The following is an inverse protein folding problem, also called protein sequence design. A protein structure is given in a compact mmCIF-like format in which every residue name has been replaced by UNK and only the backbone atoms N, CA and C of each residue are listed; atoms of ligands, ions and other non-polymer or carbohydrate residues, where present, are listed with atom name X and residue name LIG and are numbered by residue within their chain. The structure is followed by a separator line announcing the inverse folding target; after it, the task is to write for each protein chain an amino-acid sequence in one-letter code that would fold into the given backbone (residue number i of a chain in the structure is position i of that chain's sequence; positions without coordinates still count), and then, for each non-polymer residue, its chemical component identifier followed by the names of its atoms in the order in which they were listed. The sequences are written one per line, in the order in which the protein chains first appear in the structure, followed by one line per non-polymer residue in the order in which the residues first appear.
data_IF_196430781081
#
_entry.id   IF_196430781081
#
_cell.length_a   1.000
_cell.length_b   1.000
_cell.length_c   1.000
_cell.angle_alpha   90.00
_cell.angle_beta   90.00
_cell.angle_gamma   90.00
#
_symmetry.space_group_name_H-M   'P 1'
#
loop_
_entity.id
_entity.type
_entity.pdbx_description
1 polymer ?
#
# COMPACT_ATOMS: atom_id res chain seq x y z
N UNK A 1 13.66 4.19 -0.28
CA UNK A 1 12.30 3.73 0.09
C UNK A 1 12.92 2.42 1.02
N UNK A 2 12.32 2.68 2.12
CA UNK A 2 11.88 1.74 3.24
C UNK A 2 9.98 1.36 3.27
N UNK A 3 9.77 0.25 3.45
CA UNK A 3 8.01 -0.17 3.47
C UNK A 3 8.03 -1.13 4.35
N UNK A 4 7.35 -1.01 5.58
CA UNK A 4 6.72 -1.68 6.56
C UNK A 4 5.33 -2.45 6.86
N UNK A 5 4.78 -3.03 7.12
CA UNK A 5 3.01 -3.67 6.86
C UNK A 5 3.01 -3.46 8.26
N UNK A 6 1.78 -2.67 9.16
CA UNK A 6 1.33 -2.58 9.79
C UNK A 6 0.13 -3.73 10.43
N UNK A 7 -0.38 -3.83 9.46
CA UNK A 7 -1.45 -4.72 9.33
C UNK A 7 -2.89 -4.26 9.04
N UNK A 8 -3.64 -5.10 8.20
CA UNK A 8 -4.67 -4.70 7.14
C UNK A 8 -4.16 -3.97 6.21
N UNK A 9 -4.59 -2.38 5.44
CA UNK A 9 -4.06 -1.66 4.29
C UNK A 9 -3.03 -1.13 5.18
N UNK A 10 -2.79 -0.83 6.55
CA UNK A 10 -1.79 -0.35 6.87
C UNK A 10 -0.44 -0.09 6.62
N UNK A 11 0.20 1.29 6.16
CA UNK A 11 1.31 0.94 5.57
C UNK A 11 2.22 1.76 6.31
N UNK A 12 3.78 1.45 6.87
CA UNK A 12 4.65 2.39 7.25
C UNK A 12 5.63 3.01 6.05
N UNK A 13 5.93 3.94 5.63
CA UNK A 13 6.99 4.26 4.61
C UNK A 13 8.01 5.03 4.95
N UNK A 14 9.11 5.25 4.66
CA UNK A 14 10.47 5.81 5.21
C UNK A 14 10.76 6.35 3.79
N UNK A 15 11.10 7.60 3.60
CA UNK A 15 11.91 8.39 1.84
C UNK A 15 12.86 9.73 2.97
N UNK A 16 14.00 9.55 1.77
CA UNK A 16 14.57 10.46 1.90
C UNK A 16 14.73 11.38 0.70
N UNK A 17 13.70 12.27 0.37
CA UNK A 17 13.70 12.94 -0.93
C UNK A 17 14.92 13.92 -0.86
N UNK A 18 15.64 13.97 0.01
CA UNK A 18 16.43 15.31 0.06
C UNK A 18 16.99 15.00 1.21
N UNK A 19 18.01 16.01 2.30
CA UNK A 19 18.75 15.48 3.52
C UNK A 19 17.88 15.18 4.76
N UNK A 20 16.54 15.31 4.74
CA UNK A 20 15.65 14.79 5.65
C UNK A 20 15.01 13.41 5.80
N UNK A 21 14.97 12.56 6.32
CA UNK A 21 14.15 11.70 6.57
C UNK A 21 12.10 12.12 6.62
N UNK A 22 11.89 11.48 5.43
CA UNK A 22 9.72 11.91 5.92
C UNK A 22 9.55 10.71 5.99
N UNK A 23 8.83 10.20 6.82
CA UNK A 23 7.78 9.34 7.71
C UNK A 23 6.32 9.55 6.84
N UNK A 24 5.82 8.32 5.93
CA UNK A 24 4.73 8.28 5.56
C UNK A 24 3.66 7.27 5.99
N UNK A 25 2.80 7.41 6.71
CA UNK A 25 2.09 6.06 7.46
C UNK A 25 0.39 6.20 6.17
N UNK A 26 -0.09 5.23 5.72
CA UNK A 26 -1.01 4.89 4.83
C UNK A 26 -1.72 4.30 6.07
N UNK A 27 -3.38 4.73 5.70
CA UNK A 27 -4.36 3.62 6.60
C UNK A 27 -4.15 3.23 8.51
N UNK A 28 -3.69 4.32 8.78
CA UNK A 28 -3.64 3.85 10.06
C UNK A 28 -4.82 3.56 10.74
N UNK A 29 -6.21 2.76 10.54
CA UNK A 29 -7.04 2.50 11.48
C UNK A 29 -6.82 1.69 12.61
N UNK A 30 -7.77 1.52 13.43
CA UNK A 30 -7.74 1.13 14.86
C UNK A 30 -8.61 -0.29 14.28
N UNK A 31 -7.15 -1.50 14.53
CA UNK A 31 -8.42 -2.66 13.93
C UNK A 31 -8.94 -3.13 15.29
N UNK A 32 -10.04 -3.79 14.80
CA UNK A 32 -10.82 -4.65 16.04
C UNK A 32 -10.46 -5.86 16.84
N UNK A 33 -8.89 -6.19 16.51
CA UNK A 33 -8.20 -7.12 17.27
C UNK A 33 -6.87 -7.61 17.03
N UNK A 34 -5.92 -8.21 17.58
CA UNK A 34 -4.69 -8.14 17.33
C UNK A 34 -4.07 -6.62 17.93
N UNK A 35 -2.49 -6.97 18.06
CA UNK A 35 -1.96 -5.71 18.13
C UNK A 35 -1.55 -4.73 17.35
N UNK A 36 -1.79 -3.32 17.49
CA UNK A 36 -1.87 -2.40 16.50
C UNK A 36 -0.96 -1.12 17.58
N UNK A 37 0.08 -0.12 17.03
CA UNK A 37 0.85 1.15 17.62
C UNK A 37 -0.94 1.72 18.01
N UNK A 38 -0.75 2.52 19.34
CA UNK A 38 -1.96 3.51 19.89
C UNK A 38 -1.71 5.07 19.31
N UNK A 39 -0.14 5.36 18.84
CA UNK A 39 -0.16 6.50 18.21
C UNK A 39 1.26 6.11 17.14
N UNK A 40 1.44 7.13 16.38
CA UNK A 40 2.43 7.11 15.46
C UNK A 40 2.90 8.37 15.09
N UNK A 41 4.26 8.43 15.35
CA UNK A 41 4.41 9.68 15.08
C UNK A 41 5.08 9.87 13.20
N UNK A 42 4.47 10.65 12.58
CA UNK A 42 4.63 10.83 10.97
C UNK A 42 4.67 12.60 10.22
N UNK A 43 5.50 12.36 9.56
CA UNK A 43 5.19 13.62 8.49
C UNK A 43 4.38 13.71 7.22
N UNK A 44 3.81 12.97 7.20
CA UNK A 44 2.61 12.30 6.06
C UNK A 44 1.78 11.62 6.81
N UNK A 45 0.28 11.84 6.62
CA UNK A 45 -0.72 10.84 7.23
C UNK A 45 -2.03 10.52 5.65
N UNK A 46 -1.97 9.30 5.25
CA UNK A 46 -2.94 9.57 3.83
C UNK A 46 -3.82 8.37 4.29
N UNK A 47 -5.38 8.85 3.96
CA UNK A 47 -6.29 7.70 4.42
C UNK A 47 -7.44 7.08 2.87
N UNK A 48 -7.17 5.73 2.62
CA UNK A 48 -8.12 5.72 1.86
C UNK A 48 -9.50 5.49 2.19
N UNK A 49 -10.21 5.91 3.15
CA UNK A 49 -11.67 5.87 3.76
C UNK A 49 -11.67 6.81 4.86
N UNK A 50 -11.02 8.28 4.08
CA UNK A 50 -11.34 9.16 5.20
C UNK A 50 -10.44 8.65 6.78
N UNK A 51 -10.11 9.67 7.38
CA UNK A 51 -9.54 10.03 8.96
C UNK A 51 -10.33 9.20 10.16
N UNK A 52 -11.70 8.25 9.97
CA UNK A 52 -12.56 8.54 11.09
C UNK A 52 -12.03 6.57 11.00
N UNK A 53 -12.05 6.46 12.79
CA UNK A 53 -11.34 5.21 13.68
C UNK A 53 -9.92 5.37 13.17
N UNK A 54 -9.42 6.23 12.91
CA UNK A 54 -7.93 6.00 12.89
C UNK A 54 -7.36 6.11 14.45
N UNK A 55 -5.78 5.87 14.69
CA UNK A 55 -4.96 6.00 16.09
C UNK A 55 -4.55 7.54 15.71
N UNK A 56 -4.34 8.20 16.52
CA UNK A 56 -3.50 9.22 16.69
C UNK A 56 -2.08 9.42 15.47
N UNK A 57 -2.42 10.12 14.92
CA UNK A 57 -0.99 10.58 14.47
C UNK A 57 -0.14 11.59 15.42
N UNK A 58 1.00 11.82 15.70
CA UNK A 58 1.87 13.06 16.32
C UNK A 58 2.71 13.66 15.64
N UNK A 59 3.26 14.86 15.65
CA UNK A 59 4.13 15.23 14.85
C UNK A 59 3.79 16.24 14.10
N UNK A 60 2.48 16.96 13.89
CA UNK A 60 1.56 17.29 13.29
C UNK A 60 1.40 17.43 11.86
N UNK A 61 1.39 15.94 11.23
CA UNK A 61 1.51 15.42 9.86
C UNK A 61 0.77 16.43 8.23
N UNK A 62 1.12 16.22 7.68
CA UNK A 62 0.11 16.75 6.53
C UNK A 62 -0.54 15.77 6.47
N UNK A 63 -2.29 15.98 6.18
CA UNK A 63 -2.92 14.88 6.24
C UNK A 63 -3.97 14.96 4.61
N UNK A 64 -4.07 14.09 3.96
CA UNK A 64 -4.91 13.59 3.17
C UNK A 64 -5.45 12.70 3.16
N UNK A 65 -6.97 12.93 2.74
CA UNK A 65 -8.22 12.14 2.80
C UNK A 65 -9.10 12.35 1.68
N UNK A 66 -8.49 12.95 0.76
CA UNK A 66 -9.77 13.54 -0.66
C UNK A 66 -9.00 13.30 -1.25
N UNK A 67 -9.28 12.92 -2.95
CA UNK A 67 -8.70 13.23 -4.24
C UNK A 67 -8.24 14.34 -4.68
N UNK A 68 -7.19 14.62 -4.83
CA UNK A 68 -6.66 15.69 -5.81
C UNK A 68 -5.21 15.45 -5.26
N UNK A 69 -3.85 15.94 -5.96
CA UNK A 69 -2.59 16.23 -6.10
C UNK A 69 -2.19 17.17 -5.31
N UNK A 70 -0.93 16.90 -4.46
CA UNK A 70 -0.26 17.98 -3.78
C UNK A 70 1.06 17.51 -3.50
N UNK A 71 1.97 18.17 -3.45
CA UNK A 71 3.71 17.88 -2.90
C UNK A 71 3.97 18.61 -2.08
N UNK A 72 4.60 17.72 -0.76
CA UNK A 72 5.06 17.81 0.59
C UNK A 72 6.12 17.52 0.81
N UNK A 73 7.23 17.84 1.40
CA UNK A 73 8.38 17.39 1.80
C UNK A 73 9.19 16.78 0.78
N UNK A 74 8.77 17.06 -0.54
CA UNK A 74 9.21 16.41 -1.53
C UNK A 74 8.73 14.87 -2.13
N UNK A 75 7.69 14.80 -1.71
CA UNK A 75 7.14 13.65 -1.76
C UNK A 75 5.84 13.91 -2.71
N UNK A 76 5.54 13.31 -3.78
CA UNK A 76 4.39 14.14 -4.93
C UNK A 76 2.95 13.29 -4.50
N UNK A 77 2.39 13.08 -4.04
CA UNK A 77 0.88 12.55 -3.61
C UNK A 77 0.03 12.76 -4.43
N UNK A 78 -0.68 11.93 -5.57
CA UNK A 78 -2.02 12.00 -6.36
C UNK A 78 -2.74 10.79 -5.52
N UNK A 79 -4.14 11.09 -5.46
CA UNK A 79 -5.46 10.71 -4.96
C UNK A 79 -6.13 10.69 -5.86
N UNK A 80 -6.57 9.33 -6.18
CA UNK A 80 -7.69 9.11 -7.32
C UNK A 80 -8.61 8.68 -6.39
N UNK A 81 -10.19 8.81 -7.10
CA UNK A 81 -10.95 8.46 -5.94
C UNK A 81 -11.26 7.06 -6.75
N UNK A 82 -11.79 6.42 -5.51
CA UNK A 82 -12.22 5.30 -5.73
C UNK A 82 -13.70 4.59 -6.19
N UNK A 83 -14.12 3.44 -6.27
CA UNK A 83 -15.12 3.28 -6.80
C UNK A 83 -16.42 3.78 -5.96
N UNK A 84 -16.55 4.18 -5.05
CA UNK A 84 -17.48 4.89 -3.80
C UNK A 84 -17.42 6.11 -2.97
N UNK A 85 -17.93 7.19 -2.91
CA UNK A 85 -17.79 8.26 -2.17
C UNK A 85 -16.74 8.44 -1.05
N UNK A 86 -15.79 8.52 -0.69
CA UNK A 86 -14.83 8.84 0.30
C UNK A 86 -13.72 7.27 0.62
N UNK A 87 -13.77 6.77 -0.50
CA UNK A 87 -12.69 5.89 -1.13
C UNK A 87 -11.73 6.75 -2.30
N UNK A 88 -10.53 6.02 -1.62
CA UNK A 88 -9.48 6.56 -2.45
C UNK A 88 -8.56 5.67 -2.76
N UNK A 89 -7.48 6.11 -4.31
CA UNK A 89 -6.05 5.19 -4.02
C UNK A 89 -4.89 6.42 -4.39
N UNK A 90 -3.80 5.72 -3.74
CA UNK A 90 -2.70 6.44 -3.73
C UNK A 90 -1.97 5.85 -4.97
N UNK A 91 -1.29 7.39 -5.58
CA UNK A 91 0.25 7.23 -6.31
C UNK A 91 1.25 8.20 -5.27
N UNK A 92 2.43 7.62 -5.18
CA UNK A 92 3.35 8.72 -4.45
C UNK A 92 4.65 8.48 -5.28
N UNK A 93 4.99 9.50 -5.46
CA UNK A 93 6.55 9.43 -5.99
C UNK A 93 7.68 10.53 -5.60
N UNK A 94 8.32 9.39 -4.67
CA UNK A 94 9.66 10.05 -4.37
C UNK A 94 10.90 9.07 -4.40
N UNK A 95 11.91 9.65 -4.55
CA UNK A 95 13.75 9.20 -4.41
C UNK A 95 13.42 8.54 -5.65
N UNK A 96 13.07 8.75 -6.90
CA UNK A 96 13.10 8.30 -8.14
C UNK A 96 12.09 6.84 -7.96
N UNK A 97 11.32 6.76 -7.27
CA UNK A 97 10.22 5.81 -6.94
C UNK A 97 8.97 6.16 -7.23
N UNK A 98 8.33 5.27 -7.88
CA UNK A 98 6.78 5.38 -7.62
C UNK A 98 6.19 4.41 -7.28
N UNK A 99 4.94 4.39 -6.30
CA UNK A 99 4.66 3.42 -5.78
C UNK A 99 3.03 3.85 -5.50
N UNK A 100 2.06 2.82 -6.01
CA UNK A 100 0.14 2.76 -5.89
C UNK A 100 -0.19 2.07 -4.63
N UNK A 101 -1.00 2.40 -3.67
CA UNK A 101 -1.86 2.01 -2.60
C UNK A 101 -3.40 2.07 -3.36
N UNK A 102 -3.54 0.69 -3.03
CA UNK A 102 -5.36 0.71 -3.99
C UNK A 102 -6.31 0.43 -2.78
N UNK A 103 -5.62 0.52 -1.59
CA UNK A 103 -6.38 0.99 -0.52
C UNK A 103 -7.79 -0.98 -0.38
N UNK A 104 -8.72 -1.15 0.33
CA UNK A 104 -9.53 -2.13 0.05
C UNK A 104 -10.43 -1.96 -1.64
N UNK A 105 -10.40 -1.95 -2.45
CA UNK A 105 -10.92 -2.39 -3.51
C UNK A 105 -11.32 -3.68 -3.74
N UNK A 106 -12.43 -3.73 -4.26
CA UNK A 106 -12.98 -5.21 -4.75
C UNK A 106 -13.81 -5.24 -6.32
N UNK A 107 -13.97 -4.44 -7.03
CA UNK A 107 -13.79 -3.67 -8.05
C UNK A 107 -12.70 -3.77 -9.23
N UNK A 108 -13.02 -4.06 -10.28
CA UNK A 108 -11.62 -4.29 -11.57
C UNK A 108 -11.80 -1.94 -11.38
N UNK A 109 -10.37 -2.17 -11.63
CA UNK A 109 -9.86 -0.82 -11.97
C UNK A 109 -11.06 -0.18 -13.19
N UNK A 110 -10.96 1.15 -13.23
CA UNK A 110 -11.66 2.14 -14.15
C UNK A 110 -10.30 2.57 -15.04
N UNK A 111 -10.78 3.10 -16.23
CA UNK A 111 -9.66 3.33 -17.45
C UNK A 111 -9.15 5.28 -16.28
N UNK A 112 -9.86 5.70 -15.69
CA UNK A 112 -9.15 6.79 -15.12
C UNK A 112 -8.45 6.97 -14.19
N UNK A 113 -8.71 5.44 -13.30
CA UNK A 113 -8.02 4.99 -12.09
C UNK A 113 -6.44 4.20 -12.66
N UNK A 114 -6.96 3.63 -13.71
CA UNK A 114 -5.63 2.98 -14.49
C UNK A 114 -4.61 4.01 -15.30
N UNK A 115 -5.41 4.81 -15.63
CA UNK A 115 -4.66 6.16 -15.87
C UNK A 115 -3.27 6.74 -15.14
N UNK A 116 -3.93 6.84 -13.81
CA UNK A 116 -3.31 7.53 -12.66
C UNK A 116 -2.10 6.50 -12.02
N UNK A 117 -2.42 5.13 -12.06
CA UNK A 117 -1.96 4.16 -11.02
C UNK A 117 -0.87 2.88 -11.94
N UNK A 118 -0.95 3.33 -13.29
CA UNK A 118 -0.10 2.27 -14.17
C UNK A 118 0.90 2.84 -14.35
N UNK A 119 2.34 2.01 -14.57
CA UNK A 119 3.31 2.43 -14.97
C UNK A 119 4.18 2.76 -13.39
N UNK A 120 3.83 2.11 -12.46
CA UNK A 120 4.68 2.44 -11.40
C UNK A 120 5.33 1.21 -10.65
N UNK A 121 6.47 1.48 -10.47
CA UNK A 121 7.67 1.12 -9.73
C UNK A 121 6.99 -0.25 -8.49
N UNK A 122 6.44 0.16 -7.37
CA UNK A 122 5.27 -0.90 -6.40
C UNK A 122 4.28 -0.35 -6.50
N UNK A 123 3.50 -1.91 -6.33
CA UNK A 123 2.18 -2.22 -6.24
C UNK A 123 1.88 -2.50 -4.58
N UNK A 124 1.19 -1.98 -3.74
CA UNK A 124 0.29 -2.27 -2.43
C UNK A 124 -0.85 -2.59 -3.17
N UNK A 125 -1.33 -4.15 -3.31
CA UNK A 125 -2.52 -4.30 -3.51
C UNK A 125 -2.86 -5.21 -2.53
N UNK A 126 -4.48 -5.10 -1.99
CA UNK A 126 -5.66 -5.91 -1.17
C UNK A 126 -5.65 -7.39 -1.66
N UNK A 127 -5.43 -8.29 -0.96
CA UNK A 127 -5.40 -10.32 -1.53
C UNK A 127 -6.35 -10.91 -0.51
N UNK A 128 -7.42 -9.91 0.23
CA UNK A 128 -7.25 -10.93 1.53
C UNK A 128 -8.93 -11.97 1.12
N UNK A 129 -9.75 -11.14 0.29
CA UNK A 129 -10.73 -11.55 -0.59
C UNK A 129 -12.18 -11.56 0.04
N UNK A 130 -12.05 -10.78 1.40
CA UNK A 130 -13.10 -10.09 1.97
C UNK A 130 -13.57 -9.18 1.98
N UNK A 131 -14.50 -8.16 1.32
CA UNK A 131 -14.38 -6.78 0.69
C UNK A 131 -12.87 -5.89 0.05
N UNK A 132 -12.55 -6.72 -0.07
CA UNK A 132 -10.97 -6.60 -1.42
C UNK A 132 -11.10 -7.73 -2.20
N UNK A 133 -10.05 -7.41 -3.12
CA UNK A 133 -9.99 -8.17 -4.06
C UNK A 133 -9.09 -9.39 -3.42
N UNK A 134 -9.62 -10.78 -3.90
CA UNK A 134 -9.04 -12.00 -3.56
C UNK A 134 -7.85 -12.84 -4.80
N UNK A 135 -7.33 -13.32 -4.80
CA UNK A 135 -5.91 -13.89 -5.88
C UNK A 135 -6.36 -13.65 -7.04
N UNK A 136 -7.40 -13.98 -7.84
CA UNK A 136 -7.53 -14.09 -9.48
C UNK A 136 -7.64 -12.37 -9.23
N UNK A 137 -8.70 -11.69 -8.80
CA UNK A 137 -9.07 -10.39 -8.68
C UNK A 137 -7.41 -9.39 -8.57
N UNK A 138 -6.64 -9.53 -7.53
CA UNK A 138 -5.42 -8.80 -7.90
C UNK A 138 -4.55 -9.27 -8.84
N UNK A 139 -4.05 -10.73 -9.28
CA UNK A 139 -3.51 -10.73 -10.10
C UNK A 139 -3.84 -10.02 -11.63
N UNK A 140 -5.43 -9.59 -11.52
CA UNK A 140 -5.67 -9.10 -13.08
C UNK A 140 -5.31 -8.28 -13.00
N UNK A 141 -5.68 -7.43 -11.80
CA UNK A 141 -5.07 -5.95 -11.15
C UNK A 141 -3.69 -5.35 -11.87
N UNK A 142 -3.09 -6.27 -10.83
CA UNK A 142 -1.70 -6.34 -11.64
C UNK A 142 -1.56 -6.15 -12.95
N UNK A 143 -1.92 -7.07 -13.31
CA UNK A 143 -1.36 -7.00 -15.20
C UNK A 143 -1.95 -5.92 -15.85
N UNK A 144 -3.08 -5.50 -15.03
CA UNK A 144 -3.54 -4.37 -15.92
C UNK A 144 -2.51 -2.60 -15.40
N UNK A 145 -1.79 -2.94 -14.12
CA UNK A 145 -1.07 -1.78 -13.71
C UNK A 145 0.53 -2.05 -14.64
N UNK A 146 0.99 -3.10 -14.69
CA UNK A 146 2.26 -3.74 -15.03
C UNK A 146 3.42 -3.25 -13.88
N UNK A 147 3.33 -3.51 -12.36
CA UNK A 147 4.38 -2.73 -11.69
C UNK A 147 5.87 -4.03 -11.81
N UNK A 148 6.62 -2.80 -11.28
CA UNK A 148 8.04 -3.77 -11.08
C UNK A 148 8.28 -4.75 -9.91
N UNK A 149 7.37 -4.17 -8.87
CA UNK A 149 7.39 -5.33 -7.64
C UNK A 149 6.15 -4.84 -7.07
N UNK A 150 5.61 -6.17 -6.74
CA UNK A 150 4.47 -6.34 -5.82
C UNK A 150 4.18 -6.69 -4.24
N UNK A 151 3.61 -6.03 -3.94
CA UNK A 151 3.45 -6.24 -2.17
C UNK A 151 1.87 -6.50 -2.12
N UNK A 152 1.60 -7.42 -1.37
CA UNK A 152 0.15 -8.14 -1.00
C UNK A 152 0.41 -7.52 0.04
N UNK A 153 -1.37 -7.06 0.63
CA UNK A 153 -1.24 -6.38 2.17
C UNK A 153 -3.04 -6.34 2.08
N UNK A 154 -3.33 -6.63 3.52
CA UNK A 154 -4.90 -6.38 3.73
C UNK A 154 -5.72 -8.46 3.53
N UNK A 155 -4.10 -9.36 3.94
CA UNK A 155 -4.58 -10.83 4.04
C UNK A 155 -4.76 -11.11 5.42
N UNK A 156 -4.62 -12.45 5.67
CA UNK A 156 -5.08 -12.80 7.14
C UNK A 156 -4.02 -12.43 8.02
N UNK A 157 -4.02 -11.84 9.07
CA UNK A 157 -3.56 -11.52 10.32
C UNK A 157 -4.23 -11.57 11.56
N UNK A 158 -3.46 -11.26 12.60
CA UNK A 158 -4.04 -11.18 14.22
C UNK A 158 -5.36 -9.80 13.61
N UNK A 159 -4.76 -8.88 12.67
CA UNK A 159 -5.84 -7.82 13.24
C UNK A 159 -7.09 -8.37 12.02
N UNK A 160 -6.61 -8.58 11.34
CA UNK A 160 -7.64 -9.51 10.54
C UNK A 160 -7.98 -10.99 10.26
N UNK A 161 -8.78 -11.42 10.85
CA UNK A 161 -8.71 -12.58 10.99
C UNK A 161 -9.62 -13.90 10.24
N UNK A 162 -10.55 -12.63 9.63
CA UNK A 162 -11.52 -13.12 8.83
C UNK A 162 -11.15 -13.11 7.78
N UNK A 163 -10.29 -12.28 7.15
CA UNK A 163 -9.36 -12.69 5.27
C UNK A 163 -8.77 -13.69 5.43
N UNK A 164 -8.66 -13.92 3.74
CA UNK A 164 -8.22 -15.17 3.68
C UNK A 164 -6.06 -15.05 3.50
N UNK A 165 -5.38 -16.44 3.35
CA UNK A 165 -4.47 -16.24 3.68
C UNK A 165 -3.41 -15.92 2.30
N UNK A 166 -2.05 -15.40 2.35
CA UNK A 166 -1.35 -14.93 1.52
C UNK A 166 -1.26 -15.91 0.32
N UNK A 167 -1.28 -17.35 1.03
CA UNK A 167 -0.60 -18.45 0.40
C UNK A 167 -1.54 -18.35 -0.64
N UNK A 168 -2.70 -18.30 -1.54
CA UNK A 168 -3.47 -18.14 -2.14
C UNK A 168 -2.91 -17.16 -3.48
N UNK A 169 -2.94 -15.91 -3.01
CA UNK A 169 -2.38 -15.02 -3.98
C UNK A 169 -0.72 -15.56 -4.28
N UNK A 170 0.17 -16.02 -3.54
CA UNK A 170 1.45 -16.63 -3.94
C UNK A 170 1.28 -17.36 -5.12
N UNK A 171 0.39 -18.33 -4.51
CA UNK A 171 0.12 -19.30 -5.59
C UNK A 171 -0.24 -19.25 -6.82
N UNK A 172 -0.89 -18.40 -7.23
CA UNK A 172 -1.55 -17.58 -8.38
C UNK A 172 -0.55 -16.91 -9.35
N UNK A 173 0.19 -16.38 -8.25
CA UNK A 173 1.73 -15.38 -8.85
C UNK A 173 3.22 -16.52 -9.22
N UNK A 174 2.79 -18.21 -9.21
CA UNK A 174 3.69 -19.02 -9.63
C UNK A 174 5.03 -19.27 -8.44
N UNK A 175 5.05 -18.25 -7.31
CA UNK A 175 6.08 -18.25 -6.30
C UNK A 175 5.73 -18.36 -4.68
N UNK A 176 4.49 -19.22 -4.57
CA UNK A 176 4.52 -20.03 -3.38
C UNK A 176 5.76 -20.87 -3.07
N UNK A 177 6.05 -20.99 -1.59
CA UNK A 177 7.21 -21.27 -1.40
C UNK A 177 8.17 -20.85 -1.63
N UNK A 178 8.46 -19.76 -2.29
CA UNK A 178 9.65 -19.21 -2.66
C UNK A 178 9.98 -17.90 -2.51
N UNK A 179 8.97 -16.78 -1.73
CA UNK A 179 9.28 -16.05 -1.06
C UNK A 179 9.14 -15.96 0.13
N UNK A 180 10.31 -15.19 1.05
CA UNK A 180 9.99 -15.07 2.74
C UNK A 180 9.39 -13.70 3.15
N UNK A 181 8.69 -13.91 4.22
CA UNK A 181 8.30 -12.69 5.00
C UNK A 181 9.24 -12.12 5.46
N UNK A 182 9.77 -10.83 5.20
CA UNK A 182 10.57 -9.62 5.61
C UNK A 182 9.38 -8.79 6.65
N UNK A 183 10.41 -8.42 7.95
CA UNK A 183 9.43 -6.81 8.93
C UNK A 183 9.67 -5.54 7.89
N UNK A 184 10.82 -5.27 6.87
CA UNK A 184 10.59 -4.48 6.40
C UNK A 184 11.37 -4.60 4.43
N UNK A 185 11.53 -4.13 3.80
CA UNK A 185 11.78 -3.70 2.43
C UNK A 185 12.32 -2.80 2.26
N UNK A 186 13.60 -3.19 1.63
CA UNK A 186 14.38 -1.41 1.59
C UNK A 186 14.43 -1.61 -0.60
N UNK A 187 13.36 -0.61 -0.92
CA UNK A 187 13.66 -0.60 -2.34
C UNK A 187 14.39 0.81 -2.76
N UNK A 188 15.20 0.23 -4.31
CA UNK A 188 15.82 1.51 -4.40
C UNK A 188 15.76 1.37 -6.46
N UNK A 189 15.68 2.85 -6.50
CA UNK A 189 15.25 2.84 -7.94
C UNK A 189 16.31 2.29 -8.95
N UNK A 190 17.63 2.11 -8.48
CA UNK A 190 18.81 0.99 -9.13
C UNK A 190 18.55 -0.38 -9.41
N UNK A 191 18.02 -0.84 -8.48
CA UNK A 191 17.74 -2.51 -7.79
C UNK A 191 16.39 -2.74 -8.19
N UNK A 192 15.46 -1.91 -9.15
CA UNK A 192 14.43 -2.80 -9.99
C UNK A 192 14.72 -3.69 -10.60
N UNK A 193 13.80 -4.97 -10.39
CA UNK A 193 13.61 -6.16 -11.57
C UNK A 193 13.23 -5.23 -13.14
N UNK A 194 13.87 -5.73 -14.50
CA UNK A 194 13.59 -5.51 -15.46
C UNK A 194 12.89 -6.45 -16.19
N UNK A 195 12.84 -7.33 -16.11
CA UNK A 195 12.30 -8.43 -17.10
C UNK A 195 10.94 -8.93 -16.41
N UNK A 196 10.38 -9.17 -14.76
CA UNK A 196 9.55 -9.98 -14.28
C UNK A 196 8.94 -9.02 -13.36
N UNK A 197 8.05 -8.99 -13.09
CA UNK A 197 7.17 -8.48 -11.29
C UNK A 197 8.05 -9.39 -10.55
N UNK A 198 8.52 -8.50 -9.56
CA UNK A 198 9.01 -9.27 -8.28
C UNK A 198 8.20 -9.62 -6.84
N UNK A 199 7.44 -10.57 -6.65
CA UNK A 199 6.42 -10.65 -5.20
C UNK A 199 7.62 -10.23 -4.23
N UNK A 200 7.66 -9.30 -3.11
CA UNK A 200 8.13 -8.99 -1.92
C UNK A 200 7.04 -9.21 -1.07
N UNK A 201 6.95 -10.03 0.99
CA UNK A 201 6.21 -10.37 1.42
C UNK A 201 6.70 -10.00 2.39
N UNK A 202 5.63 -8.66 3.44
CA UNK A 202 6.29 -8.29 4.44
C UNK A 202 5.50 -9.23 5.36
N UNK A 203 6.02 -9.46 6.65
CA UNK A 203 5.31 -9.96 8.09
C UNK A 203 4.84 -8.46 8.53
N UNK A 204 3.65 -8.77 9.54
CA UNK A 204 3.15 -7.43 10.28
C UNK A 204 4.25 -7.18 11.38
N UNK A 205 4.86 -5.77 11.53
CA UNK A 205 5.37 -5.14 12.65
C UNK A 205 4.87 -5.96 14.08
#
# INVERSE_FOLDING_TARGET
MHISWLGGTAIRIQVKPFDKDVDIVIDPYRPKSGEFPRNLSTDIGLFTRGATDSITLSGNPFILDTPGECETKGVLITAVQGHEDGQIMFRLDAEHLSLAHLGLVDKPLTDQQLETLSDVDILLVPVGGKNCYDAEAAAKALNAIEPRIVIPIAYKSDNNPDMELVEKFLKEMGVAGKVQAEKKVIIKSKSLPQEETQVMLLSKE
#
